data_IF_663007401890
#
_entry.id   IF_663007401890
#
_cell.length_a   1.000
_cell.length_b   1.000
_cell.length_c   1.000
_cell.angle_alpha   90.00
_cell.angle_beta   90.00
_cell.angle_gamma   90.00
#
_symmetry.space_group_name_H-M   'P 1'
#
loop_
_entity.id
_entity.type
_entity.pdbx_description
1 polymer ?
#
# COMPACT_ATOMS: atom_id res chain seq x y z
N UNK A 1 48.97 54.68 -13.56
CA UNK A 1 48.13 53.56 -13.96
C UNK A 1 47.52 52.97 -13.05
N UNK A 2 46.27 52.50 -13.70
CA UNK A 2 44.98 51.81 -12.99
C UNK A 2 44.88 50.03 -12.96
N UNK A 3 44.85 49.83 -11.96
CA UNK A 3 43.99 48.48 -11.87
C UNK A 3 43.84 48.03 -10.49
N UNK A 4 42.39 48.05 -10.91
CA UNK A 4 41.20 47.00 -10.64
C UNK A 4 41.05 45.73 -9.60
N UNK A 5 40.09 46.97 -8.94
CA UNK A 5 39.41 46.15 -7.54
C UNK A 5 38.82 44.93 -8.00
N UNK A 6 39.11 43.76 -7.15
CA UNK A 6 38.34 42.57 -7.59
C UNK A 6 37.47 42.64 -6.03
N UNK A 7 35.65 42.69 -6.78
CA UNK A 7 35.29 42.79 -5.44
C UNK A 7 34.98 40.90 -5.60
N UNK A 8 34.88 39.74 -4.22
CA UNK A 8 34.57 38.98 -3.87
C UNK A 8 32.88 38.71 -3.53
N UNK A 9 32.16 39.03 -4.75
CA UNK A 9 30.93 38.78 -4.81
C UNK A 9 30.41 37.31 -5.57
N UNK A 10 30.84 36.42 -5.22
CA UNK A 10 30.13 35.30 -6.38
C UNK A 10 29.50 34.75 -5.09
N UNK A 11 28.16 34.56 -4.57
CA UNK A 11 27.72 33.79 -3.46
C UNK A 11 26.98 32.93 -4.55
N UNK A 12 27.55 31.61 -3.56
CA UNK A 12 26.94 30.11 -4.09
C UNK A 12 25.64 30.21 -4.30
N UNK A 13 24.41 30.10 -5.03
CA UNK A 13 23.38 30.16 -4.51
C UNK A 13 23.22 28.52 -5.08
N UNK A 14 23.16 27.72 -3.57
CA UNK A 14 23.21 26.59 -3.90
C UNK A 14 21.53 26.23 -3.61
N UNK A 15 21.25 25.53 -5.07
CA UNK A 15 19.98 25.74 -5.68
C UNK A 15 19.28 24.34 -4.71
N UNK A 16 18.83 25.45 -3.68
CA UNK A 16 17.91 24.39 -2.55
C UNK A 16 16.65 23.99 -3.11
N UNK A 17 16.07 23.92 -4.21
CA UNK A 17 15.11 23.52 -4.22
C UNK A 17 14.82 21.67 -4.03
N UNK A 18 14.41 21.81 -2.69
CA UNK A 18 13.79 20.70 -1.94
C UNK A 18 12.11 21.10 -2.70
N UNK A 19 11.73 20.02 -3.64
CA UNK A 19 10.64 19.70 -3.92
C UNK A 19 10.03 19.20 -2.72
N UNK A 20 8.78 19.54 -2.21
CA UNK A 20 8.21 19.20 -1.05
C UNK A 20 7.28 17.95 -1.66
N UNK A 21 7.85 16.55 -1.43
CA UNK A 21 6.88 15.45 -1.71
C UNK A 21 6.17 15.20 -0.77
N UNK A 22 5.01 15.42 -1.95
CA UNK A 22 3.41 15.25 -0.68
C UNK A 22 3.24 14.51 0.05
N UNK A 23 3.14 15.22 1.27
CA UNK A 23 2.98 14.41 2.70
C UNK A 23 1.38 13.72 2.26
N UNK A 24 2.14 12.03 1.83
CA UNK A 24 0.33 11.90 1.83
C UNK A 24 -0.18 11.52 3.53
N UNK A 25 -0.80 12.36 3.91
CA UNK A 25 -1.98 11.92 5.19
C UNK A 25 -2.43 10.58 5.37
N UNK A 26 -1.69 10.41 6.64
CA UNK A 26 -1.73 9.00 7.36
C UNK A 26 -2.96 9.16 7.91
N UNK A 27 -4.20 7.93 7.79
CA UNK A 27 -5.64 8.53 8.85
C UNK A 27 -4.86 6.72 10.12
N UNK A 28 -4.40 7.06 11.16
CA UNK A 28 -4.34 6.10 12.37
C UNK A 28 -5.67 5.40 12.74
N UNK A 29 -6.03 4.26 12.14
CA UNK A 29 -7.15 3.35 12.94
C UNK A 29 -6.49 2.59 14.10
N UNK A 30 -7.37 2.15 15.18
CA UNK A 30 -7.24 1.63 16.12
C UNK A 30 -8.46 0.03 16.09
N UNK A 31 -7.91 -1.17 16.37
CA UNK A 31 -9.10 -2.26 16.32
C UNK A 31 -9.43 -2.81 17.59
N UNK A 32 -10.26 -3.00 18.41
CA UNK A 32 -10.30 -4.39 18.91
C UNK A 32 -11.02 -4.92 18.70
N UNK A 33 -9.82 -6.03 18.66
CA UNK A 33 -10.03 -7.96 17.90
C UNK A 33 -11.08 -8.62 19.07
N UNK A 34 -11.67 -9.34 19.06
CA UNK A 34 -12.26 -10.48 19.77
C UNK A 34 -10.68 -11.79 19.81
N UNK A 35 -10.35 -12.31 20.55
CA UNK A 35 -9.41 -13.31 20.37
C UNK A 35 -9.26 -13.87 18.92
N UNK A 36 -10.29 -14.76 19.13
CA UNK A 36 -10.69 -15.35 17.42
C UNK A 36 -10.25 -14.16 16.18
N UNK A 37 -10.33 -13.13 16.24
CA UNK A 37 -10.34 -12.50 15.29
C UNK A 37 -8.95 -11.78 14.95
N UNK A 38 -8.26 -11.38 16.54
CA UNK A 38 -6.20 -11.42 16.63
C UNK A 38 -5.90 -12.66 15.98
N UNK A 39 -6.05 -14.06 16.34
CA UNK A 39 -5.73 -15.23 15.89
C UNK A 39 -5.55 -15.38 14.14
N UNK A 40 -6.85 -15.20 13.53
CA UNK A 40 -6.86 -15.29 12.10
C UNK A 40 -5.82 -13.64 11.65
N UNK A 41 -5.66 -13.19 12.00
CA UNK A 41 -5.17 -11.92 11.86
C UNK A 41 -3.12 -12.38 11.65
N UNK A 42 -3.47 -12.93 12.90
CA UNK A 42 -1.24 -13.51 13.17
C UNK A 42 -1.63 -14.49 11.83
N UNK A 43 -2.62 -15.51 12.16
CA UNK A 43 -2.58 -16.35 11.04
C UNK A 43 -2.10 -16.10 9.27
N UNK A 44 -2.89 -15.36 9.26
CA UNK A 44 -2.70 -14.36 7.89
C UNK A 44 -1.44 -13.83 7.65
N UNK A 45 -1.09 -13.42 8.85
CA UNK A 45 0.40 -12.33 8.79
C UNK A 45 1.33 -13.39 8.48
N UNK A 46 1.47 -14.49 8.94
CA UNK A 46 2.24 -15.65 8.58
C UNK A 46 2.53 -16.41 6.70
N UNK A 47 1.37 -16.51 6.56
CA UNK A 47 0.75 -17.35 5.24
C UNK A 47 1.44 -15.78 4.44
N UNK A 48 0.85 -14.85 4.46
CA UNK A 48 1.25 -13.81 3.69
C UNK A 48 2.94 -13.56 3.55
N UNK A 49 3.46 -13.52 4.50
CA UNK A 49 5.21 -12.85 5.01
C UNK A 49 4.85 -11.90 5.18
N UNK A 50 3.94 -11.06 5.75
CA UNK A 50 3.71 -9.95 5.69
C UNK A 50 4.71 -9.19 7.13
N UNK A 51 5.40 -8.15 6.95
CA UNK A 51 6.12 -7.73 7.93
C UNK A 51 5.35 -6.83 8.91
N UNK A 52 4.00 -6.82 9.13
CA UNK A 52 2.80 -6.48 9.99
C UNK A 52 1.76 -6.69 9.94
N UNK A 53 1.02 -6.34 11.22
CA UNK A 53 -1.02 -6.46 11.28
C UNK A 53 -1.07 -5.36 10.29
N UNK A 54 -0.55 -4.03 9.86
CA UNK A 54 -0.87 -3.28 9.37
C UNK A 54 -1.01 -3.67 8.00
N UNK A 55 0.31 -3.98 7.81
CA UNK A 55 0.45 -4.50 5.74
C UNK A 55 -0.27 -5.49 5.81
N UNK A 56 -0.61 -6.65 6.48
CA UNK A 56 -2.00 -7.72 6.23
C UNK A 56 -3.19 -7.07 5.68
N UNK A 57 -3.70 -5.88 6.56
CA UNK A 57 -5.00 -4.86 6.95
C UNK A 57 -4.75 -4.54 5.26
N UNK A 58 -3.18 -3.84 5.08
CA UNK A 58 -4.06 -2.83 3.84
C UNK A 58 -3.89 -4.02 2.80
N UNK A 59 -3.09 -5.11 2.18
CA UNK A 59 -3.27 -5.61 1.35
C UNK A 59 -4.78 -6.74 1.72
N UNK A 60 -5.23 -6.95 2.29
CA UNK A 60 -6.79 -7.22 2.70
C UNK A 60 -7.57 -5.44 2.43
N UNK A 61 -7.56 -4.77 2.21
CA UNK A 61 -8.16 -3.75 2.16
C UNK A 61 -8.12 -3.70 0.46
N UNK A 62 -6.97 -3.86 -0.22
CA UNK A 62 -6.45 -3.72 -1.67
C UNK A 62 -7.31 -4.75 -2.39
N UNK A 63 -7.12 -6.17 -1.86
CA UNK A 63 -7.51 -7.65 -2.20
C UNK A 63 -8.99 -7.56 -2.40
N UNK A 64 -9.84 -6.53 -1.54
CA UNK A 64 -11.23 -6.59 -1.38
C UNK A 64 -11.84 -5.69 -2.61
N UNK A 65 -11.00 -4.53 -2.41
CA UNK A 65 -11.71 -3.60 -3.18
C UNK A 65 -11.33 -4.18 -5.05
N UNK A 66 -10.37 -5.31 -5.30
CA UNK A 66 -9.91 -5.65 -6.61
C UNK A 66 -11.19 -6.42 -6.92
N UNK A 67 -11.18 -7.33 -5.58
CA UNK A 67 -12.48 -8.25 -5.84
C UNK A 67 -14.16 -7.57 -5.77
N UNK A 68 -14.81 -6.48 -5.45
CA UNK A 68 -15.69 -5.94 -5.55
C UNK A 68 -15.73 -5.84 -7.31
N UNK A 69 -14.75 -4.29 -7.64
CA UNK A 69 -14.50 -3.70 -9.04
C UNK A 69 -14.81 -5.10 -10.33
N UNK A 70 -14.30 -6.37 -9.75
CA UNK A 70 -14.51 -7.40 -10.76
C UNK A 70 -15.87 -8.14 -10.97
N UNK A 71 -16.46 -8.13 -9.58
CA UNK A 71 -17.92 -8.62 -9.90
C UNK A 71 -18.65 -7.79 -10.39
N UNK A 72 -18.88 -6.24 -9.81
CA UNK A 72 -19.34 -5.05 -10.37
C UNK A 72 -19.45 -4.88 -12.03
N UNK A 73 -17.75 -5.28 -12.59
CA UNK A 73 -17.89 -5.63 -13.63
C UNK A 73 -18.44 -6.59 -14.62
N UNK A 74 -19.49 -7.44 -13.88
CA UNK A 74 -19.92 -8.75 -14.30
C UNK A 74 -19.24 -10.24 -14.24
N UNK A 75 -17.85 -9.72 -14.27
CA UNK A 75 -16.70 -11.03 -14.05
C UNK A 75 -17.17 -12.22 -12.74
N UNK A 76 -16.74 -13.14 -13.29
CA UNK A 76 -17.52 -14.29 -12.31
C UNK A 76 -15.85 -15.12 -11.74
N UNK A 77 -16.23 -15.90 -10.73
CA UNK A 77 -14.67 -15.91 -9.90
C UNK A 77 -14.77 -18.17 -10.03
N UNK A 78 -13.96 -18.58 -10.39
CA UNK A 78 -13.72 -19.74 -10.65
C UNK A 78 -12.67 -20.07 -9.85
N UNK A 79 -12.89 -21.26 -8.98
CA UNK A 79 -11.81 -22.19 -8.21
C UNK A 79 -11.29 -23.44 -9.29
N UNK A 80 -10.37 -23.57 -9.22
CA UNK A 80 -9.52 -24.77 -10.09
C UNK A 80 -9.24 -25.88 -8.98
N UNK A 81 -9.52 -27.04 -9.14
CA UNK A 81 -8.84 -27.85 -7.97
C UNK A 81 -7.65 -28.62 -8.24
N UNK A 82 -6.80 -29.84 -7.37
CA UNK A 82 -6.02 -30.38 -7.41
C UNK A 82 -6.17 -31.50 -9.18
N UNK A 83 -7.58 -31.54 -9.04
CA UNK A 83 -8.03 -32.43 -10.09
C UNK A 83 -8.57 -31.61 -11.75
N UNK A 84 -8.00 -30.53 -11.83
CA UNK A 84 -8.30 -29.67 -12.98
C UNK A 84 -9.79 -28.88 -12.85
N UNK A 85 -10.96 -29.86 -12.02
CA UNK A 85 -12.17 -29.04 -12.27
C UNK A 85 -12.35 -27.70 -11.78
N UNK A 86 -12.92 -27.17 -12.71
CA UNK A 86 -13.21 -25.45 -12.49
C UNK A 86 -14.41 -25.92 -12.11
N UNK A 87 -14.72 -24.45 -10.67
CA UNK A 87 -16.09 -24.69 -10.08
C UNK A 87 -16.33 -23.65 -9.78
N UNK A 88 -17.49 -22.90 -10.51
CA UNK A 88 -17.91 -21.24 -9.98
C UNK A 88 -17.63 -21.00 -8.49
N UNK A 89 -17.30 -19.91 -8.25
CA UNK A 89 -16.57 -19.68 -6.80
C UNK A 89 -17.42 -18.16 -6.44
N UNK A 90 -18.76 -18.24 -5.60
CA UNK A 90 -19.34 -16.98 -4.93
C UNK A 90 -18.73 -16.48 -3.92
N UNK A 91 -17.93 -15.23 -4.36
CA UNK A 91 -17.40 -14.36 -3.10
C UNK A 91 -18.14 -13.63 -2.40
N UNK A 92 -18.91 -13.27 -2.90
CA UNK A 92 -20.22 -12.37 -2.21
C UNK A 92 -21.24 -13.05 -1.66
N UNK A 93 -22.16 -13.05 -0.56
CA UNK A 93 -23.30 -13.26 -0.51
C UNK A 93 -24.26 -12.63 -0.77
#
# INVERSE_FOLDING_TARGET
MKAMAFSPDLVTEADDRVDPKPKVSKNRVQFDLAPRSMDRLNVLKVKTEAASYAEVVKNALRLYEALIEETESGKQFFVQDQNGTISPYRLFL
#
